data_IF_065272640313
#
_entry.id   IF_065272640313
#
_cell.length_a   1.000
_cell.length_b   1.000
_cell.length_c   1.000
_cell.angle_alpha   90.00
_cell.angle_beta   90.00
_cell.angle_gamma   90.00
#
_symmetry.space_group_name_H-M   'P 1'
#
loop_
_entity.id
_entity.type
_entity.pdbx_description
1 polymer ?
#
# COMPACT_ATOMS: atom_id res chain seq x y z
N UNK A 1 29.38 -9.60 15.04
CA UNK A 1 28.35 -8.61 15.34
C UNK A 1 28.67 -7.91 13.84
N UNK A 2 27.84 -8.59 12.57
CA UNK A 2 28.31 -7.60 11.77
C UNK A 2 27.57 -6.68 11.17
N UNK A 3 28.51 -5.53 11.55
CA UNK A 3 27.99 -3.75 11.06
C UNK A 3 27.39 -4.05 8.96
N UNK A 4 26.25 -4.30 9.46
CA UNK A 4 25.94 -3.93 8.09
C UNK A 4 26.01 -2.26 7.56
N UNK A 5 27.70 -2.61 7.01
CA UNK A 5 28.09 -1.35 6.19
C UNK A 5 27.19 -0.52 5.21
N UNK A 6 26.16 -0.01 5.28
CA UNK A 6 25.18 0.72 4.57
C UNK A 6 26.90 0.83 2.92
N UNK A 7 26.16 0.32 2.08
CA UNK A 7 27.05 0.64 0.69
C UNK A 7 26.29 1.71 -0.25
N UNK A 8 24.85 1.82 -0.06
CA UNK A 8 24.03 2.95 -1.11
C UNK A 8 24.70 4.25 -1.21
N UNK A 9 24.62 4.74 -2.36
CA UNK A 9 25.24 5.61 -2.49
C UNK A 9 24.75 7.01 -1.79
N UNK A 10 25.20 7.82 -1.43
CA UNK A 10 24.80 9.29 -0.84
C UNK A 10 24.29 10.08 -2.01
N UNK A 11 22.73 10.57 -1.72
CA UNK A 11 22.46 11.86 -2.40
C UNK A 11 22.59 12.90 -2.01
N UNK A 12 23.05 13.70 -3.39
CA UNK A 12 23.25 15.33 -3.43
C UNK A 12 22.64 16.17 -3.65
N UNK A 13 22.95 17.23 -3.38
CA UNK A 13 22.03 18.29 -3.78
C UNK A 13 22.33 19.46 -4.13
N UNK A 14 22.67 20.46 -5.37
CA UNK A 14 23.71 21.17 -6.08
C UNK A 14 22.49 22.01 -6.45
N UNK A 15 22.46 23.33 -6.17
CA UNK A 15 20.98 24.30 -7.58
C UNK A 15 19.88 23.74 -7.82
N UNK A 16 19.33 23.14 -6.66
CA UNK A 16 18.07 22.03 -6.51
C UNK A 16 18.03 20.95 -7.41
N UNK A 17 19.38 20.86 -7.92
CA UNK A 17 19.28 19.17 -8.93
C UNK A 17 19.81 18.24 -7.58
N UNK A 18 19.16 17.09 -7.78
CA UNK A 18 19.56 15.75 -7.09
C UNK A 18 20.56 15.37 -8.16
N UNK A 19 21.81 14.55 -7.73
CA UNK A 19 22.69 13.37 -7.95
C UNK A 19 23.25 12.71 -6.97
N UNK A 20 23.98 11.81 -7.33
CA UNK A 20 24.62 10.94 -6.49
C UNK A 20 26.07 10.35 -6.48
N UNK A 21 26.81 10.38 -5.08
CA UNK A 21 27.91 10.34 -5.27
C UNK A 21 28.27 8.79 -4.61
N UNK A 22 29.37 7.97 -4.51
CA UNK A 22 29.76 6.77 -3.64
C UNK A 22 30.18 7.41 -2.43
N UNK A 23 29.38 6.53 -1.51
CA UNK A 23 29.67 7.17 0.15
C UNK A 23 30.85 6.80 0.75
N UNK A 24 31.78 5.92 -0.04
CA UNK A 24 33.02 6.01 0.62
C UNK A 24 34.00 6.40 -0.01
N UNK A 25 34.44 6.66 -1.49
CA UNK A 25 35.12 7.67 -2.10
C UNK A 25 35.12 8.80 -2.25
N UNK A 26 33.44 8.94 -2.22
CA UNK A 26 32.62 10.69 -2.56
C UNK A 26 33.28 11.08 -4.40
N UNK A 27 33.48 9.85 -4.99
CA UNK A 27 33.10 10.03 -6.21
C UNK A 27 31.60 10.07 -6.57
N UNK A 28 31.66 10.71 -7.78
CA UNK A 28 30.32 11.32 -8.62
C UNK A 28 30.07 9.86 -9.37
N UNK A 29 28.93 9.80 -9.03
CA UNK A 29 28.14 8.67 -9.42
C UNK A 29 27.21 8.88 -10.75
N UNK A 30 26.13 10.05 -10.45
CA UNK A 30 25.25 10.81 -11.26
C UNK A 30 25.26 12.51 -10.56
N UNK A 31 26.00 13.21 -12.13
CA UNK A 31 26.09 14.49 -11.78
C UNK A 31 25.24 15.24 -11.38
N UNK A 32 24.53 16.36 -10.13
CA UNK A 32 23.14 16.60 -10.05
C UNK A 32 22.77 17.23 -11.33
N UNK A 33 21.50 16.50 -11.63
CA UNK A 33 20.20 17.06 -13.23
C UNK A 33 18.94 16.49 -12.82
N UNK A 34 19.02 15.70 -11.86
CA UNK A 34 17.57 15.34 -11.67
C UNK A 34 17.25 16.40 -10.74
N UNK A 35 15.41 16.41 -11.43
CA UNK A 35 14.80 17.36 -10.57
C UNK A 35 14.22 16.90 -9.28
N UNK A 36 14.21 15.86 -8.76
CA UNK A 36 13.79 15.00 -7.74
C UNK A 36 14.62 13.34 -7.76
N UNK A 37 14.68 13.27 -6.52
CA UNK A 37 15.30 11.58 -6.24
C UNK A 37 14.86 11.33 -4.92
N UNK A 38 14.93 9.83 -4.30
CA UNK A 38 14.88 9.28 -3.76
C UNK A 38 15.89 9.31 -2.87
N UNK A 39 16.27 8.90 -2.08
CA UNK A 39 16.99 8.15 -1.47
C UNK A 39 17.54 6.54 -1.73
N UNK A 40 18.63 5.89 -1.93
CA UNK A 40 19.27 4.93 -2.76
C UNK A 40 18.30 3.93 -1.33
N UNK A 41 18.21 2.49 -1.49
CA UNK A 41 17.33 1.20 -0.56
C UNK A 41 18.02 0.34 -1.55
N UNK A 42 18.56 -0.39 -1.18
CA UNK A 42 19.15 -1.76 -1.43
C UNK A 42 19.82 -1.62 -2.74
N UNK A 43 20.65 -0.87 -3.37
CA UNK A 43 21.16 -0.09 -4.34
C UNK A 43 20.41 0.01 -5.39
N UNK A 44 18.84 0.62 -5.16
CA UNK A 44 17.96 1.31 -6.51
C UNK A 44 17.92 2.89 -5.58
N UNK A 45 17.49 4.12 -6.68
CA UNK A 45 17.24 5.12 -6.46
C UNK A 45 16.22 5.44 -7.71
N UNK A 46 14.61 5.90 -6.95
CA UNK A 46 13.58 6.62 -7.50
C UNK A 46 14.13 7.93 -8.11
N UNK A 47 14.18 8.12 -9.29
CA UNK A 47 14.63 9.79 -10.47
C UNK A 47 13.46 10.44 -11.22
N UNK A 48 13.34 11.76 -11.12
CA UNK A 48 12.75 12.22 -11.90
C UNK A 48 13.53 13.32 -12.52
N UNK A 49 12.56 13.23 -14.00
CA UNK A 49 12.87 14.77 -14.61
C UNK A 49 11.91 15.51 -15.38
N UNK A 50 12.11 16.50 -14.93
CA UNK A 50 10.27 17.14 -15.23
C UNK A 50 9.81 18.10 -14.55
N UNK A 51 9.81 17.07 -12.88
CA UNK A 51 9.04 17.29 -11.81
C UNK A 51 9.34 18.81 -11.08
N UNK A 52 8.12 19.48 -10.91
CA UNK A 52 8.25 20.56 -9.57
C UNK A 52 7.26 20.36 -7.90
N UNK A 53 8.25 21.20 -7.38
CA UNK A 53 8.09 20.66 -6.09
C UNK A 53 6.62 21.36 -5.77
N UNK A 54 5.56 20.46 -5.36
CA UNK A 54 4.18 20.86 -4.95
C UNK A 54 4.19 21.46 -3.24
N UNK A 55 3.51 22.16 -2.72
CA UNK A 55 3.49 22.54 -0.85
C UNK A 55 2.20 21.96 -0.77
N UNK A 56 2.10 21.03 -0.13
CA UNK A 56 0.91 20.91 0.63
C UNK A 56 0.83 21.41 2.09
N UNK A 57 0.28 22.17 2.34
CA UNK A 57 -0.17 23.84 3.53
C UNK A 57 -0.55 22.98 4.66
N UNK A 58 -1.45 21.71 4.05
CA UNK A 58 -2.20 21.47 5.27
C UNK A 58 -1.64 20.40 5.76
N UNK A 59 -0.53 19.56 5.37
CA UNK A 59 -0.03 18.39 5.78
C UNK A 59 1.62 19.12 5.99
N UNK A 60 1.88 20.53 6.08
CA UNK A 60 2.88 21.04 6.04
C UNK A 60 4.65 20.02 5.07
N UNK A 61 3.86 19.41 3.63
CA UNK A 61 4.79 18.54 3.13
C UNK A 61 5.12 19.30 2.10
N UNK A 62 6.12 19.20 1.25
CA UNK A 62 6.89 19.38 -0.17
C UNK A 62 7.32 18.16 -1.24
N UNK A 63 6.19 17.54 -1.72
CA UNK A 63 6.45 16.48 -2.64
C UNK A 63 6.52 17.11 -4.13
N UNK A 64 7.37 16.37 -4.94
CA UNK A 64 7.46 16.35 -6.55
C UNK A 64 6.48 16.34 -7.22
N UNK A 65 5.73 17.05 -7.90
CA UNK A 65 4.28 16.84 -9.14
C UNK A 65 4.86 16.80 -10.58
N UNK A 66 3.93 15.99 -11.32
CA UNK A 66 4.31 15.95 -13.08
C UNK A 66 5.89 15.04 -13.15
N UNK A 67 6.55 15.73 -14.22
CA UNK A 67 7.26 14.66 -14.40
C UNK A 67 7.51 13.85 -15.21
N UNK A 68 8.51 13.03 -15.70
CA UNK A 68 8.78 11.71 -15.99
C UNK A 68 9.94 10.74 -14.92
N UNK A 69 9.21 9.78 -14.05
CA UNK A 69 10.04 8.87 -13.04
C UNK A 69 10.61 7.71 -14.01
N UNK A 70 11.50 7.38 -13.37
CA UNK A 70 12.64 5.97 -13.72
C UNK A 70 13.47 5.90 -12.52
N UNK A 71 13.76 4.63 -12.66
CA UNK A 71 15.06 4.06 -11.62
C UNK A 71 16.76 3.84 -11.95
N UNK A 72 17.12 4.07 -11.03
CA UNK A 72 18.78 4.12 -11.07
C UNK A 72 19.19 2.85 -10.39
N UNK A 73 20.45 1.91 -10.64
CA UNK A 73 20.98 1.49 -9.86
C UNK A 73 22.37 2.51 -9.15
N UNK A 74 22.90 1.66 -8.57
CA UNK A 74 24.41 2.54 -7.44
C UNK A 74 25.71 2.94 -8.34
N UNK A 75 25.21 2.06 -9.72
CA UNK A 75 26.33 2.54 -10.41
C UNK A 75 25.88 3.49 -11.57
N UNK A 76 24.33 4.00 -10.69
CA UNK A 76 24.61 5.13 -11.87
C UNK A 76 23.19 4.97 -13.48
N UNK A 77 23.05 3.72 -13.72
CA UNK A 77 22.75 2.77 -14.86
C UNK A 77 20.71 3.36 -14.95
N UNK A 78 20.59 3.57 -15.75
CA UNK A 78 18.87 3.66 -15.93
C UNK A 78 18.65 1.89 -15.62
N UNK A 79 17.54 1.49 -14.67
CA UNK A 79 16.96 -0.07 -14.76
C UNK A 79 15.77 0.21 -15.27
N UNK A 80 15.00 1.43 -14.96
CA UNK A 80 13.82 1.75 -15.32
C UNK A 80 13.67 2.79 -16.21
N UNK A 81 13.45 2.87 -17.43
CA UNK A 81 13.13 4.13 -18.19
C UNK A 81 12.12 5.37 -17.42
N UNK A 82 12.78 6.57 -17.49
CA UNK A 82 12.06 8.07 -17.43
C UNK A 82 11.03 8.19 -18.50
N UNK A 83 10.12 6.92 -18.58
CA UNK A 83 8.68 7.40 -19.16
C UNK A 83 7.51 7.44 -18.65
N UNK A 84 7.75 7.00 -17.21
CA UNK A 84 6.31 6.67 -16.12
C UNK A 84 5.71 8.59 -15.56
N UNK A 85 4.24 8.49 -15.27
CA UNK A 85 3.98 9.18 -14.47
C UNK A 85 4.62 9.42 -13.16
N UNK A 86 4.19 8.26 -12.63
CA UNK A 86 4.32 8.30 -11.18
C UNK A 86 5.33 6.67 -10.74
N UNK A 87 6.36 6.71 -10.05
CA UNK A 87 7.15 5.53 -9.54
C UNK A 87 6.65 5.47 -8.42
N UNK A 88 6.45 4.58 -7.42
CA UNK A 88 6.79 4.35 -6.19
C UNK A 88 7.43 2.92 -5.84
N UNK A 89 8.02 3.03 -4.35
CA UNK A 89 8.24 1.66 -3.96
C UNK A 89 7.18 0.58 -3.35
N UNK A 90 7.38 -0.58 -2.83
CA UNK A 90 6.60 -0.99 -2.40
C UNK A 90 7.28 -2.18 -1.43
N UNK A 91 6.87 -2.18 0.18
CA UNK A 91 7.24 -3.17 1.33
C UNK A 91 8.78 -2.46 1.69
N UNK A 92 8.62 -3.19 3.46
CA UNK A 92 9.89 -2.93 3.70
C UNK A 92 10.94 -3.99 3.77
N UNK A 93 10.95 -5.38 3.24
CA UNK A 93 11.62 -6.44 3.30
C UNK A 93 12.45 -7.73 2.65
N UNK A 94 11.85 -7.23 0.96
CA UNK A 94 12.57 -8.13 0.32
C UNK A 94 12.94 -7.77 -1.32
N UNK A 95 11.67 -6.47 -2.04
CA UNK A 95 12.43 -6.72 -3.18
C UNK A 95 11.46 -5.63 -3.16
N UNK A 96 11.64 -4.45 -3.49
CA UNK A 96 11.39 -2.90 -3.96
C UNK A 96 10.92 -3.55 -5.07
N UNK A 97 9.38 -2.91 -5.30
CA UNK A 97 8.78 -3.43 -7.15
C UNK A 97 9.15 -1.75 -7.25
N UNK A 98 9.10 -1.15 -8.57
CA UNK A 98 8.48 0.06 -9.01
C UNK A 98 6.95 -0.35 -9.32
N UNK A 99 6.15 0.26 -8.52
CA UNK A 99 5.09 0.60 -9.20
C UNK A 99 5.01 1.63 -9.94
N UNK A 100 4.77 1.68 -11.47
CA UNK A 100 4.61 2.94 -12.37
C UNK A 100 3.08 2.53 -13.11
N UNK A 101 2.99 4.13 -13.11
CA UNK A 101 1.78 4.55 -13.72
C UNK A 101 1.87 5.06 -15.48
N UNK A 102 1.13 4.28 -16.51
CA UNK A 102 1.33 5.10 -18.04
C UNK A 102 -0.30 5.99 -17.88
N UNK A 103 -0.06 6.62 -17.82
CA UNK A 103 -1.56 7.94 -18.53
C UNK A 103 -2.57 7.27 -17.01
N UNK A 104 -3.18 6.00 -17.44
CA UNK A 104 -4.43 5.25 -17.22
C UNK A 104 -4.26 4.56 -16.45
N UNK A 105 -2.86 3.28 -16.59
CA UNK A 105 -2.66 1.78 -16.27
C UNK A 105 -1.56 1.76 -15.06
N UNK A 106 -1.62 1.09 -14.59
CA UNK A 106 -0.36 0.46 -13.49
C UNK A 106 0.27 -0.30 -13.43
N UNK A 107 1.64 -0.69 -13.34
CA UNK A 107 2.44 -1.94 -13.64
C UNK A 107 3.32 -2.22 -12.55
N UNK A 108 3.32 -3.39 -12.37
CA UNK A 108 4.29 -3.65 -10.95
C UNK A 108 5.68 -4.02 -11.95
N UNK A 109 6.96 -3.19 -11.58
CA UNK A 109 8.13 -4.19 -12.20
C UNK A 109 9.04 -4.61 -10.99
N UNK A 110 10.04 -5.24 -11.82
CA UNK A 110 11.43 -5.36 -10.53
C UNK A 110 12.19 -3.99 -10.39
N UNK A 111 12.86 -3.94 -10.04
CA UNK A 111 14.10 -2.73 -9.78
C UNK A 111 15.11 -3.00 -11.11
N UNK A 112 15.10 -4.12 -11.78
CA UNK A 112 16.03 -4.16 -13.45
C UNK A 112 15.32 -3.70 -14.40
N UNK A 113 13.92 -3.17 -14.22
CA UNK A 113 13.33 -3.35 -15.29
C UNK A 113 12.21 -4.28 -15.94
N UNK A 114 11.84 -5.47 -15.44
CA UNK A 114 11.62 -6.66 -15.81
C UNK A 114 10.07 -6.52 -15.28
N UNK A 115 8.70 -6.00 -16.32
CA UNK A 115 7.45 -6.41 -16.29
C UNK A 115 6.78 -7.43 -15.26
N UNK A 116 6.61 -7.68 -13.53
CA UNK A 116 6.28 -8.82 -12.51
C UNK A 116 4.56 -8.32 -13.30
N UNK A 117 3.97 -7.69 -12.99
CA UNK A 117 2.56 -7.49 -13.28
C UNK A 117 2.23 -6.56 -14.75
N UNK A 118 1.32 -7.12 -15.90
CA UNK A 118 1.15 -6.37 -16.75
C UNK A 118 0.39 -4.77 -16.28
N UNK A 119 0.94 -4.17 -17.42
CA UNK A 119 -0.32 -2.90 -17.83
C UNK A 119 -1.60 -2.97 -17.90
N UNK A 120 -2.40 -3.29 -16.98
CA UNK A 120 -3.86 -3.38 -17.54
C UNK A 120 -4.68 -3.20 -16.22
N UNK A 121 -4.24 -2.15 -14.85
CA UNK A 121 -5.33 -2.58 -13.80
C UNK A 121 -4.99 -0.94 -13.98
N UNK A 122 -6.18 -0.29 -13.51
CA UNK A 122 -6.50 0.73 -13.21
C UNK A 122 -6.56 1.08 -12.21
N UNK A 123 -6.31 0.62 -10.85
CA UNK A 123 -5.81 0.35 -9.78
C UNK A 123 -4.90 -0.46 -9.06
N UNK A 124 -3.43 0.01 -8.43
CA UNK A 124 -3.07 -1.25 -7.66
C UNK A 124 -2.34 -0.47 -6.16
N UNK A 125 -2.69 -1.09 -5.33
CA UNK A 125 -1.92 -0.87 -4.03
C UNK A 125 -1.13 -2.07 -3.55
N UNK A 126 -0.28 -1.78 -2.88
CA UNK A 126 0.65 -3.01 -2.59
C UNK A 126 0.69 -2.82 -1.12
N UNK A 127 0.97 -3.88 -0.60
CA UNK A 127 0.62 -4.18 1.30
C UNK A 127 1.91 -5.47 1.57
N UNK A 128 2.37 -5.58 2.84
CA UNK A 128 2.91 -6.32 2.99
C UNK A 128 2.65 -7.90 1.95
N UNK A 129 3.22 -8.63 1.22
CA UNK A 129 3.40 -9.74 0.52
C UNK A 129 2.53 -9.70 -0.49
N UNK A 130 1.36 -9.09 -0.42
CA UNK A 130 0.97 -9.13 -1.87
C UNK A 130 0.22 -7.58 -2.57
N UNK A 131 -0.37 -7.72 -3.64
CA UNK A 131 -0.93 -6.10 -4.38
C UNK A 131 -2.21 -6.78 -4.77
N UNK A 132 -2.82 -5.40 -4.24
CA UNK A 132 -4.06 -5.29 -4.24
C UNK A 132 -3.96 -4.58 -5.68
N UNK A 133 -5.19 -5.22 -6.40
CA UNK A 133 -5.26 -4.76 -8.23
C UNK A 133 -6.76 -4.82 -8.20
N UNK A 134 -7.06 -3.23 -9.17
CA UNK A 134 -8.46 -3.40 -9.30
C UNK A 134 -7.95 -2.95 -11.21
N UNK A 135 -9.24 -3.41 -12.05
CA UNK A 135 -9.18 -3.84 -13.34
C UNK A 135 -11.05 -3.80 -13.58
N UNK A 136 -11.67 -2.96 -14.45
CA UNK A 136 -12.43 -2.63 -14.72
C UNK A 136 -13.72 -2.81 -13.44
N UNK A 137 -13.67 -2.35 -12.70
CA UNK A 137 -14.57 -1.01 -11.44
C UNK A 137 -14.40 -2.46 -10.25
N UNK A 138 -13.81 -4.07 -10.90
CA UNK A 138 -13.37 -4.94 -9.78
C UNK A 138 -12.06 -5.12 -8.89
N UNK A 139 -12.05 -5.22 -7.78
CA UNK A 139 -10.96 -5.76 -6.84
C UNK A 139 -10.45 -7.55 -7.18
N UNK A 140 -9.21 -7.37 -6.76
CA UNK A 140 -8.33 -8.24 -6.53
C UNK A 140 -7.45 -8.61 -5.76
N UNK A 141 -6.64 -9.74 -6.06
CA UNK A 141 -5.89 -9.79 -5.23
C UNK A 141 -4.48 -10.65 -6.00
N UNK A 142 -3.28 -10.51 -6.31
CA UNK A 142 -2.12 -11.26 -6.86
C UNK A 142 -1.12 -10.92 -6.00
N UNK A 143 -0.27 -12.24 -5.89
CA UNK A 143 0.89 -12.29 -4.90
C UNK A 143 2.16 -11.50 -6.00
N UNK A 144 3.21 -11.40 -5.58
CA UNK A 144 3.88 -10.88 -5.69
C UNK A 144 4.70 -11.34 -7.29
N UNK A 145 4.31 -12.00 -7.71
CA UNK A 145 4.84 -13.10 -9.06
C UNK A 145 3.72 -12.84 -10.00
N UNK A 146 2.39 -12.08 -9.86
CA UNK A 146 1.49 -12.23 -10.43
C UNK A 146 0.48 -13.34 -10.47
N UNK A 147 1.05 -14.34 -9.22
CA UNK A 147 -0.06 -15.35 -9.30
C UNK A 147 -1.71 -14.98 -8.86
N UNK A 148 -3.09 -15.27 -9.01
CA UNK A 148 -3.64 -14.61 -8.87
C UNK A 148 -4.17 -15.07 -7.04
N UNK A 149 -4.23 -15.01 -5.96
CA UNK A 149 -4.99 -15.46 -5.15
C UNK A 149 -6.02 -15.20 -4.73
N UNK A 150 -6.85 -13.78 -5.08
CA UNK A 150 -8.22 -13.83 -5.03
C UNK A 150 -8.57 -12.85 -6.37
N UNK A 151 -9.50 -13.46 -7.28
CA UNK A 151 -10.29 -13.21 -8.56
C UNK A 151 -10.39 -11.79 -8.46
N UNK A 152 -10.33 -11.32 -9.78
CA UNK A 152 -10.91 -9.79 -10.14
C UNK A 152 -12.63 -9.59 -9.88
N UNK A 153 -13.31 -9.91 -8.77
CA UNK A 153 -14.59 -10.05 -8.94
C UNK A 153 -15.26 -9.46 -7.60
N UNK A 154 -14.56 -8.37 -7.14
CA UNK A 154 -15.03 -8.01 -6.10
C UNK A 154 -15.40 -6.24 -5.77
N UNK A 155 -16.75 -5.74 -6.07
CA UNK A 155 -16.98 -4.26 -5.99
C UNK A 155 -16.43 -3.71 -5.16
N UNK A 156 -16.25 -4.13 -4.10
CA UNK A 156 -15.11 -2.95 -2.69
C UNK A 156 -14.06 -4.10 -2.46
N UNK A 157 -13.02 -3.58 -2.07
CA UNK A 157 -12.29 -4.28 -0.89
C UNK A 157 -11.84 -3.27 0.19
N UNK A 158 -12.01 -3.68 1.19
CA UNK A 158 -11.57 -2.72 2.30
C UNK A 158 -10.59 -3.51 3.35
N UNK A 159 -9.28 -2.87 3.22
CA UNK A 159 -7.83 -3.29 4.53
C UNK A 159 -8.64 -3.07 5.76
N UNK A 160 -8.17 -3.97 6.74
CA UNK A 160 -8.53 -4.37 7.93
C UNK A 160 -6.78 -4.47 8.71
N UNK A 161 -6.76 -3.88 9.35
CA UNK A 161 -5.04 -4.11 10.21
C UNK A 161 -3.78 -3.94 8.58
N UNK A 162 -3.04 -5.40 9.11
CA UNK A 162 -1.81 -5.09 8.42
C UNK A 162 -2.06 -6.17 6.84
N UNK A 163 -2.89 -7.12 7.09
CA UNK A 163 -3.23 -8.60 6.03
C UNK A 163 -4.06 -9.28 5.93
N UNK A 164 -5.26 -8.20 6.24
CA UNK A 164 -6.44 -8.96 6.25
C UNK A 164 -7.50 -7.21 5.24
N UNK A 165 -8.60 -8.31 4.62
CA UNK A 165 -9.76 -7.24 3.76
C UNK A 165 -11.28 -8.24 4.25
N UNK A 166 -11.94 -7.04 3.94
CA UNK A 166 -13.01 -6.99 3.90
C UNK A 166 -13.54 -7.18 2.33
N UNK A 167 -14.04 -7.79 1.70
CA UNK A 167 -14.56 -7.72 0.23
C UNK A 167 -16.24 -7.90 0.25
N UNK A 168 -16.43 -7.54 -0.98
CA UNK A 168 -18.31 -7.00 -1.57
C UNK A 168 -18.04 -7.35 -2.10
N UNK A 169 -18.86 -8.92 -3.02
CA UNK A 169 -19.33 -8.70 -4.66
C UNK A 169 -20.53 -8.56 -4.30
N UNK A 170 -20.57 -8.16 -6.32
CA UNK A 170 -21.78 -7.51 -7.03
C UNK A 170 -23.11 -9.02 -6.28
N UNK A 171 -24.02 -8.39 -6.17
CA UNK A 171 -25.24 -9.22 -5.27
C UNK A 171 -25.05 -10.55 -4.42
N UNK A 172 -23.77 -10.28 -3.51
CA UNK A 172 -23.82 -11.49 -2.29
C UNK A 172 -23.72 -10.55 -1.30
N UNK A 173 -23.23 -11.13 -0.16
CA UNK A 173 -23.22 -10.45 1.06
C UNK A 173 -21.58 -10.26 1.19
N UNK A 174 -20.64 -9.92 2.58
CA UNK A 174 -19.74 -9.31 2.45
C UNK A 174 -18.73 -10.69 2.73
N UNK A 175 -17.34 -10.29 2.05
CA UNK A 175 -16.40 -11.96 2.22
C UNK A 175 -15.12 -10.75 2.98
N UNK A 176 -14.82 -12.11 4.02
CA UNK A 176 -13.40 -11.72 4.71
C UNK A 176 -12.06 -12.54 4.15
N UNK A 177 -11.08 -11.77 4.08
CA UNK A 177 -9.85 -12.41 3.10
C UNK A 177 -8.78 -12.42 4.10
N UNK A 178 -7.68 -13.14 5.08
CA UNK A 178 -7.02 -12.93 5.66
C UNK A 178 -5.71 -13.60 5.20
N UNK A 179 -4.21 -13.19 5.08
CA UNK A 179 -3.03 -14.00 4.52
C UNK A 179 -3.26 -14.63 3.32
N UNK A 180 -4.20 -13.72 2.34
CA UNK A 180 -4.57 -14.62 1.39
C UNK A 180 -5.33 -16.02 1.19
N UNK A 181 -5.83 -16.20 2.03
CA UNK A 181 -7.01 -17.42 2.74
C UNK A 181 -8.35 -16.21 2.65
N UNK A 182 -9.09 -17.06 1.95
CA UNK A 182 -10.84 -16.77 1.76
C UNK A 182 -11.60 -17.60 3.22
N UNK A 183 -12.04 -16.75 4.29
CA UNK A 183 -13.00 -16.91 4.91
C UNK A 183 -14.22 -16.22 4.07
N UNK A 184 -15.36 -17.28 4.22
CA UNK A 184 -16.53 -16.68 3.90
C UNK A 184 -17.38 -16.66 4.98
N UNK A 185 -18.29 -15.34 5.21
CA UNK A 185 -18.58 -15.02 6.01
C UNK A 185 -20.18 -14.61 5.20
N UNK A 186 -21.30 -15.50 5.13
CA UNK A 186 -22.38 -14.84 4.61
C UNK A 186 -23.25 -13.89 5.52
N UNK A 187 -22.97 -12.74 5.35
CA UNK A 187 -23.40 -11.97 6.62
C UNK A 187 -23.95 -10.53 5.65
N UNK A 188 -24.77 -9.99 6.32
CA UNK A 188 -25.41 -8.51 6.07
C UNK A 188 -24.78 -6.92 6.16
N UNK A 189 -24.38 -7.00 7.37
CA UNK A 189 -23.29 -6.00 7.73
C UNK A 189 -21.57 -6.33 8.52
N UNK A 190 -20.17 -5.44 8.18
CA UNK A 190 -19.83 -5.65 9.24
C UNK A 190 -18.66 -4.66 9.36
N UNK A 191 -18.56 -4.26 10.75
CA UNK A 191 -18.02 -3.21 11.42
C UNK A 191 -16.47 -3.45 11.93
N UNK A 192 -15.78 -2.77 11.40
CA UNK A 192 -14.39 -3.14 11.83
C UNK A 192 -13.92 -1.85 12.90
N UNK A 193 -13.30 -2.30 13.95
CA UNK A 193 -12.78 -1.87 15.18
C UNK A 193 -11.16 -2.23 15.23
N UNK A 194 -10.55 -1.17 15.34
CA UNK A 194 -9.14 -0.57 15.14
C UNK A 194 -8.74 0.22 17.10
N UNK A 195 -8.30 -1.17 17.45
CA UNK A 195 -7.95 -0.64 18.96
C UNK A 195 -6.15 0.07 19.47
N UNK A 196 -5.75 0.73 19.82
CA UNK A 196 -4.34 1.43 19.43
C UNK A 196 -4.05 1.03 21.24
N UNK A 197 -3.42 0.12 21.65
CA UNK A 197 -2.83 -0.23 23.17
C UNK A 197 -1.77 0.74 23.26
N UNK A 198 -1.48 1.04 24.53
CA UNK A 198 -0.12 1.73 24.87
C UNK A 198 1.02 1.15 24.69
N UNK A 199 0.93 -0.44 24.90
CA UNK A 199 1.93 -1.39 24.28
C UNK A 199 2.68 -1.19 22.75
N UNK A 200 1.54 -0.67 21.52
CA UNK A 200 2.02 -0.43 20.03
C UNK A 200 1.42 -1.62 19.81
N UNK A 201 0.61 -2.48 20.68
CA UNK A 201 -0.21 -3.54 19.57
C UNK A 201 -1.35 -2.99 19.30
N UNK A 202 -1.97 -3.26 17.90
CA UNK A 202 -2.79 -3.01 17.16
C UNK A 202 -3.60 -4.15 17.39
N UNK A 203 -4.56 -4.18 17.96
CA UNK A 203 -5.86 -5.33 17.29
C UNK A 203 -6.62 -4.76 16.91
N UNK A 204 -6.95 -5.42 15.67
CA UNK A 204 -8.29 -5.36 15.29
C UNK A 204 -9.56 -6.02 15.76
N UNK A 205 -10.63 -5.90 15.72
CA UNK A 205 -11.90 -7.16 15.77
C UNK A 205 -13.06 -6.39 15.09
N UNK A 206 -13.81 -7.53 14.82
CA UNK A 206 -14.79 -7.17 13.91
C UNK A 206 -16.02 -7.66 14.49
N UNK A 207 -16.89 -6.78 14.38
CA UNK A 207 -18.31 -7.23 14.39
C UNK A 207 -19.21 -7.64 13.38
N UNK A 208 -19.79 -8.85 13.54
CA UNK A 208 -20.03 -9.15 12.29
C UNK A 208 -21.53 -9.37 12.53
N UNK A 209 -23.13 -8.95 11.26
CA UNK A 209 -23.91 -9.02 11.67
C UNK A 209 -24.99 -9.73 10.54
N UNK A 210 -25.59 -10.91 10.85
CA UNK A 210 -26.75 -11.66 9.91
C UNK A 210 -27.87 -11.82 10.38
N UNK A 211 -28.94 -11.12 10.13
CA UNK A 211 -30.87 -11.18 10.25
C UNK A 211 -30.83 -11.02 11.36
N UNK A 212 -29.89 -9.74 11.98
CA UNK A 212 -30.46 -8.93 13.58
C UNK A 212 -29.65 -9.31 14.37
N UNK A 213 -28.85 -10.39 14.37
CA UNK A 213 -27.57 -11.27 14.81
C UNK A 213 -26.49 -10.59 14.34
N UNK A 214 -25.60 -10.66 16.02
CA UNK A 214 -24.51 -10.23 15.81
C UNK A 214 -23.18 -11.16 16.70
N UNK A 215 -21.88 -11.41 15.63
CA UNK A 215 -21.21 -12.25 16.42
C UNK A 215 -19.68 -11.45 16.02
N UNK A 216 -18.73 -11.71 17.30
CA UNK A 216 -17.50 -11.11 17.15
C UNK A 216 -16.37 -12.22 16.29
N UNK A 217 -15.24 -11.30 15.36
CA UNK A 217 -14.24 -12.14 15.14
C UNK A 217 -13.07 -11.26 15.09
N UNK A 218 -11.73 -11.70 15.09
CA UNK A 218 -10.55 -11.36 15.08
C UNK A 218 -10.20 -11.18 13.56
N UNK A 219 -9.15 -10.61 13.73
CA UNK A 219 -8.07 -10.03 12.46
C UNK A 219 -7.48 -11.00 11.33
N UNK A 220 -7.65 -12.35 12.17
CA UNK A 220 -6.98 -13.59 11.48
C UNK A 220 -8.57 -14.33 10.57
N UNK A 221 -9.52 -14.06 10.57
CA UNK A 221 -11.03 -14.06 10.58
C UNK A 221 -11.48 -15.33 11.22
N UNK A 222 -10.90 -15.45 12.86
CA UNK A 222 -11.17 -16.53 13.50
C UNK A 222 -12.64 -15.85 14.33
N UNK A 223 -14.07 -16.80 13.81
CA UNK A 223 -14.76 -16.35 15.07
C UNK A 223 -14.79 -16.63 16.66
N UNK A 224 -14.99 -15.19 17.78
CA UNK A 224 -14.75 -15.58 18.82
C UNK A 224 -16.19 -15.89 19.55
N UNK A 225 -17.16 -15.49 19.06
CA UNK A 225 -18.58 -15.71 19.27
C UNK A 225 -19.84 -16.14 18.48
N UNK A 226 -20.44 -17.09 18.58
CA UNK A 226 -21.88 -17.35 17.74
C UNK A 226 -22.29 -16.15 17.19
N UNK A 227 -23.78 -16.37 16.44
CA UNK A 227 -24.81 -14.85 15.82
C UNK A 227 -25.71 -14.95 17.56
N UNK A 228 -25.39 -14.86 18.74
CA UNK A 228 -26.06 -14.86 19.49
C UNK A 228 -26.21 -13.39 20.48
N UNK A 229 -25.27 -12.69 19.79
CA UNK A 229 -25.22 -11.06 20.74
C UNK A 229 -25.99 -10.22 19.79
N UNK A 230 -26.84 -9.26 21.18
CA UNK A 230 -27.43 -8.15 20.45
C UNK A 230 -27.09 -7.07 20.80
N UNK A 231 -26.73 -5.91 19.73
CA UNK A 231 -26.75 -4.35 20.20
C UNK A 231 -27.37 -4.15 21.44
N UNK A 232 -27.12 -3.85 22.49
CA UNK A 232 -27.91 -2.47 23.48
C UNK A 232 -27.40 -1.32 22.84
N UNK A 233 -28.37 -0.23 21.98
CA UNK A 233 -28.18 0.76 22.39
C UNK A 233 -26.99 1.48 21.03
N UNK A 234 -26.33 0.75 19.99
CA UNK A 234 -26.10 1.65 18.59
C UNK A 234 -27.40 2.10 18.27
N UNK A 235 -27.00 3.74 18.07
CA UNK A 235 -27.73 4.94 17.40
C UNK A 235 -27.06 4.16 15.72
N UNK A 236 -28.43 3.83 15.14
CA UNK A 236 -27.61 3.69 13.62
C UNK A 236 -26.89 5.11 13.02
N UNK A 237 -25.81 5.32 12.95
CA UNK A 237 -25.30 6.43 12.29
C UNK A 237 -25.06 5.73 10.65
N UNK A 238 -25.65 6.87 10.01
CA UNK A 238 -26.34 6.73 8.55
C UNK A 238 -24.36 6.50 8.08
N UNK A 239 -24.62 6.09 6.59
CA UNK A 239 -23.97 5.34 5.27
C UNK A 239 -22.43 6.37 5.59
N UNK A 240 -22.29 7.11 5.69
CA UNK A 240 -20.77 8.16 5.78
C UNK A 240 -19.74 8.36 6.54
N UNK A 241 -19.52 6.72 7.64
CA UNK A 241 -18.28 7.10 8.66
C UNK A 241 -17.70 5.78 8.04
N UNK A 242 -16.52 5.41 6.75
CA UNK A 242 -16.00 4.70 6.52
C UNK A 242 -14.89 5.52 6.76
N UNK A 243 -14.85 6.70 6.86
CA UNK A 243 -13.55 7.56 7.33
C UNK A 243 -14.07 7.88 8.71
N UNK A 244 -13.25 8.05 9.72
CA UNK A 244 -13.07 8.56 11.16
C UNK A 244 -13.30 7.88 12.67
N UNK A 245 -12.68 6.70 12.83
CA UNK A 245 -12.30 6.90 14.51
C UNK A 245 -13.60 7.17 15.57
N UNK A 246 -13.92 5.72 15.51
CA UNK A 246 -15.15 5.88 16.88
C UNK A 246 -14.14 5.85 18.38
N UNK A 247 -13.78 7.15 18.70
CA UNK A 247 -13.25 7.02 20.28
C UNK A 247 -14.32 6.83 21.25
N UNK A 248 -14.44 5.81 21.97
CA UNK A 248 -14.74 5.78 23.25
C UNK A 248 -14.14 5.94 24.48
N UNK A 249 -14.43 7.32 24.74
CA UNK A 249 -14.55 8.23 26.00
C UNK A 249 -15.64 7.15 26.63
N UNK A 250 -14.90 6.79 28.23
CA UNK A 250 -15.80 5.90 28.97
C UNK A 250 -14.77 7.14 30.02
N UNK A 251 -15.37 7.95 31.07
CA UNK A 251 -15.22 8.35 32.39
C UNK A 251 -14.69 7.33 33.32
N UNK A 252 -13.82 7.50 34.27
CA UNK A 252 -13.51 7.38 35.33
C UNK A 252 -12.24 8.03 35.39
#
# INVERSE_FOLDING_TARGET
>A
MHLIENKDPLTIRVARKWGFADCRSGLIISEPHWDYAYDFHDNFAAVCLGCEPVSDFENAFVYPSGGKWGCINSDGEITIPLQYDELWYTGSSARYRAVVRDDVHFACMSVKGDRILPTIYDGMWSIPGVMVVKKDGLFGVVDNYNEELVPLAYERMIPIGDDAYICKKPNLGWQFLSHGKKVFYDVDEIWCYENKFASGKKNTYMIIEKAGNYALACDDGRMLSDFTLTLCGAKRLSENLLHRSVIFKQWL
#
